data_IF_414851454739
#
_entry.id   IF_414851454739
#
_cell.length_a   1.000
_cell.length_b   1.000
_cell.length_c   1.000
_cell.angle_alpha   90.00
_cell.angle_beta   90.00
_cell.angle_gamma   90.00
#
_symmetry.space_group_name_H-M   'P 1'
#
loop_
_entity.id
_entity.type
_entity.pdbx_description
1 polymer ?
#
# COMPACT_ATOMS: atom_id res chain seq x y z
N UNK A 1 -1.05 -40.83 55.44
CA UNK A 1 -2.05 -40.54 54.29
C UNK A 1 -1.22 -39.10 54.19
N UNK A 2 -0.75 -38.54 52.87
CA UNK A 2 -1.15 -37.23 52.20
C UNK A 2 -0.39 -36.33 52.75
N UNK A 3 1.08 -36.13 52.23
CA UNK A 3 1.50 -34.85 51.42
C UNK A 3 1.93 -33.40 52.15
N UNK A 4 2.97 -32.70 52.44
CA UNK A 4 3.12 -31.62 51.94
C UNK A 4 2.85 -30.51 51.37
N UNK A 5 2.82 -29.39 51.94
CA UNK A 5 2.97 -28.09 51.14
C UNK A 5 3.92 -26.94 52.04
N UNK A 6 5.56 -26.79 51.66
CA UNK A 6 5.83 -25.78 52.27
C UNK A 6 5.91 -24.58 51.29
N UNK A 7 5.98 -23.92 51.73
CA UNK A 7 5.93 -22.39 50.78
C UNK A 7 7.40 -21.76 51.07
N UNK A 8 8.15 -22.10 50.09
CA UNK A 8 9.39 -21.33 49.93
C UNK A 8 9.34 -20.74 48.93
N UNK A 9 9.29 -19.13 49.56
CA UNK A 9 9.09 -18.10 48.96
C UNK A 9 11.08 -17.92 48.70
N UNK A 10 11.81 -18.00 47.96
CA UNK A 10 12.99 -17.63 48.02
C UNK A 10 13.54 -16.50 46.56
N UNK A 11 13.53 -14.82 47.47
CA UNK A 11 13.96 -13.93 46.63
C UNK A 11 14.98 -13.91 46.04
N UNK A 12 14.64 -13.40 44.60
CA UNK A 12 15.65 -13.57 43.88
C UNK A 12 16.57 -11.99 43.69
N UNK A 13 17.32 -11.77 44.21
CA UNK A 13 18.67 -10.56 44.35
C UNK A 13 18.35 -9.96 43.12
N UNK A 14 18.23 -8.79 43.47
CA UNK A 14 17.79 -7.30 42.43
C UNK A 14 19.42 -7.23 41.50
N UNK A 15 20.50 -7.47 42.11
CA UNK A 15 21.52 -7.48 41.20
C UNK A 15 21.43 -8.57 40.04
N UNK A 16 20.44 -9.46 39.61
CA UNK A 16 20.91 -10.50 38.71
C UNK A 16 20.02 -9.64 37.39
N UNK A 17 19.12 -9.19 37.89
CA UNK A 17 18.29 -8.23 37.22
C UNK A 17 18.35 -7.03 36.22
N UNK A 18 19.13 -6.78 36.61
CA UNK A 18 20.17 -5.71 35.90
C UNK A 18 21.32 -5.98 34.96
N UNK A 19 21.80 -7.32 35.57
CA UNK A 19 22.82 -7.95 34.46
C UNK A 19 21.68 -8.32 33.57
N UNK A 20 20.73 -9.03 33.28
CA UNK A 20 19.60 -9.29 32.20
C UNK A 20 19.14 -8.54 31.38
N UNK A 21 19.16 -7.71 31.88
CA UNK A 21 18.40 -6.60 31.08
C UNK A 21 19.79 -6.19 30.10
N UNK A 22 20.91 -5.66 30.70
CA UNK A 22 21.87 -5.26 30.32
C UNK A 22 22.36 -5.92 28.77
N UNK A 23 22.49 -7.48 28.69
CA UNK A 23 22.61 -8.54 28.23
C UNK A 23 21.67 -8.69 27.22
N UNK A 24 20.58 -8.47 27.25
CA UNK A 24 19.39 -8.35 26.46
C UNK A 24 19.67 -6.94 25.50
N UNK A 25 19.93 -5.94 26.46
CA UNK A 25 20.44 -4.83 25.21
C UNK A 25 21.33 -4.95 24.35
N UNK A 26 22.32 -5.45 24.43
CA UNK A 26 23.71 -5.55 23.66
C UNK A 26 23.28 -6.64 22.45
N UNK A 27 21.97 -7.60 22.26
CA UNK A 27 21.86 -8.23 21.17
C UNK A 27 20.48 -7.19 20.50
N UNK A 28 20.47 -6.03 20.83
CA UNK A 28 19.27 -5.27 20.29
C UNK A 28 19.93 -4.35 19.21
N UNK A 29 20.81 -5.05 18.04
CA UNK A 29 21.30 -4.64 16.54
C UNK A 29 20.09 -4.44 16.42
N UNK A 30 19.27 -3.23 15.70
CA UNK A 30 18.09 -3.74 14.91
C UNK A 30 18.52 -4.09 13.77
N UNK A 31 18.20 -5.65 13.58
CA UNK A 31 18.50 -6.32 12.27
C UNK A 31 17.83 -5.43 10.76
N UNK A 32 18.89 -5.12 10.80
CA UNK A 32 18.04 -4.49 8.94
C UNK A 32 17.98 -5.86 7.84
N UNK A 33 16.66 -5.85 8.06
CA UNK A 33 16.31 -6.68 6.61
C UNK A 33 16.75 -6.38 5.52
N UNK A 34 17.01 -7.13 4.75
CA UNK A 34 17.40 -6.54 3.63
C UNK A 34 15.79 -7.04 2.58
N UNK A 35 15.08 -6.37 2.09
CA UNK A 35 14.42 -6.66 0.93
C UNK A 35 14.84 -6.50 -0.22
N UNK A 36 14.24 -7.90 -0.71
CA UNK A 36 15.18 -8.32 -2.22
C UNK A 36 14.71 -7.15 -3.36
N UNK A 37 15.44 -7.43 -4.45
CA UNK A 37 14.61 -5.78 -5.45
C UNK A 37 13.24 -6.37 -5.45
N UNK A 38 13.05 -7.48 -6.03
CA UNK A 38 11.64 -8.29 -6.38
C UNK A 38 10.52 -7.49 -5.52
N UNK A 39 11.11 -7.09 -3.99
CA UNK A 39 9.67 -7.05 -3.01
C UNK A 39 10.11 -4.92 -2.85
N UNK A 40 11.43 -4.25 -3.32
CA UNK A 40 11.03 -3.39 -3.24
C UNK A 40 9.85 -2.43 -3.62
N UNK A 41 9.10 -1.55 -2.84
CA UNK A 41 8.08 -0.92 -3.53
C UNK A 41 8.50 0.15 -4.45
N UNK A 42 7.64 0.29 -5.89
CA UNK A 42 7.59 0.83 -6.72
C UNK A 42 7.86 2.61 -6.53
N UNK A 43 9.15 3.34 -7.09
CA UNK A 43 9.08 4.76 -6.27
C UNK A 43 7.63 5.50 -6.63
N UNK A 44 8.09 6.99 -5.52
CA UNK A 44 6.75 7.62 -5.74
C UNK A 44 6.71 8.17 -6.69
N UNK A 45 7.23 9.04 -7.52
CA UNK A 45 7.50 9.32 -8.78
C UNK A 45 6.85 8.88 -9.94
N UNK A 46 7.22 7.45 -9.84
CA UNK A 46 6.14 6.42 -10.71
C UNK A 46 4.83 6.09 -10.29
N UNK A 47 4.48 6.76 -9.26
CA UNK A 47 3.31 6.43 -8.84
C UNK A 47 2.49 7.71 -9.04
N UNK A 48 2.84 8.76 -8.93
CA UNK A 48 2.38 10.41 -8.97
C UNK A 48 1.94 10.08 -10.62
N UNK A 49 3.44 9.80 -11.61
CA UNK A 49 2.87 9.72 -13.26
C UNK A 49 2.13 8.90 -13.32
N UNK A 50 1.41 7.65 -12.83
CA UNK A 50 0.56 6.92 -13.10
C UNK A 50 -0.79 7.70 -12.68
N UNK A 51 -0.92 8.82 -11.49
CA UNK A 51 -2.17 9.53 -11.48
C UNK A 51 -2.39 10.10 -12.02
N UNK A 52 -1.21 10.94 -12.89
CA UNK A 52 -1.13 11.72 -13.84
C UNK A 52 -1.87 11.65 -14.51
N UNK A 53 -1.37 10.57 -15.22
CA UNK A 53 -1.78 10.00 -17.07
C UNK A 53 -3.49 10.08 -16.41
N UNK A 54 -3.68 8.97 -15.41
CA UNK A 54 -5.17 8.43 -15.26
C UNK A 54 -6.14 9.91 -15.44
N UNK A 55 -5.28 10.93 -14.40
CA UNK A 55 -6.31 11.89 -14.42
C UNK A 55 -6.26 12.86 -15.93
N UNK A 56 -5.13 13.16 -16.19
CA UNK A 56 -5.90 13.91 -17.59
C UNK A 56 -6.19 12.58 -19.57
N UNK A 57 -6.52 11.55 -18.62
CA UNK A 57 -7.38 10.86 -19.51
C UNK A 57 -9.09 10.69 -18.65
N UNK A 58 -9.55 11.72 -18.03
CA UNK A 58 -10.70 11.22 -17.25
C UNK A 58 -11.41 12.35 -17.20
N UNK A 59 -12.41 12.10 -16.72
CA UNK A 59 -13.30 13.28 -16.29
C UNK A 59 -13.88 12.79 -15.06
N UNK A 60 -14.00 14.61 -14.52
CA UNK A 60 -14.53 14.21 -13.20
C UNK A 60 -15.93 13.97 -13.23
N UNK A 61 -16.36 12.70 -11.98
CA UNK A 61 -18.15 13.47 -12.08
C UNK A 61 -18.07 14.00 -10.72
N UNK A 62 -19.32 14.27 -10.83
CA UNK A 62 -19.97 15.06 -9.36
C UNK A 62 -20.23 14.03 -7.90
N UNK A 63 -20.32 12.43 -8.29
CA UNK A 63 -20.37 11.44 -7.42
C UNK A 63 -18.70 11.16 -6.70
N UNK A 64 -19.29 10.87 -5.33
CA UNK A 64 -17.86 10.46 -4.74
C UNK A 64 -17.78 9.36 -4.08
N UNK A 65 -17.07 8.50 -3.72
CA UNK A 65 -16.64 7.11 -3.54
C UNK A 65 -17.08 7.21 -1.80
N UNK A 66 -17.59 6.25 -0.87
CA UNK A 66 -17.96 5.89 0.19
C UNK A 66 -17.18 6.92 1.10
N UNK A 67 -15.58 6.78 1.16
CA UNK A 67 -14.40 7.71 1.55
C UNK A 67 -14.67 9.20 1.22
N UNK A 68 -15.41 9.71 0.51
CA UNK A 68 -15.17 11.38 -0.13
C UNK A 68 -14.89 11.59 -1.01
N UNK A 69 -14.01 11.08 -1.84
CA UNK A 69 -13.11 10.97 -2.93
C UNK A 69 -13.69 11.37 -4.17
N UNK A 70 -13.38 12.04 -5.16
CA UNK A 70 -14.49 12.12 -6.04
C UNK A 70 -13.75 10.98 -6.83
N UNK A 71 -14.90 10.47 -7.81
CA UNK A 71 -15.08 9.33 -8.65
C UNK A 71 -14.78 10.09 -10.18
N UNK A 72 -13.71 9.46 -10.73
CA UNK A 72 -13.32 10.03 -12.19
C UNK A 72 -13.16 8.72 -12.73
N UNK A 73 -13.95 9.38 -14.38
CA UNK A 73 -14.22 8.24 -15.21
C UNK A 73 -13.44 8.39 -16.48
N UNK A 74 -13.18 7.47 -16.64
CA UNK A 74 -11.64 7.20 -17.50
C UNK A 74 -12.47 7.17 -18.87
N UNK A 75 -12.17 8.07 -19.84
CA UNK A 75 -12.61 8.22 -21.48
C UNK A 75 -12.16 6.94 -21.85
N UNK A 76 -10.98 6.64 -21.83
CA UNK A 76 -10.08 5.54 -22.58
C UNK A 76 -10.09 4.23 -21.79
N UNK A 77 -9.60 3.27 -22.42
CA UNK A 77 -9.07 1.89 -21.38
C UNK A 77 -8.00 2.32 -20.82
N UNK A 78 -7.25 1.78 -19.39
CA UNK A 78 -6.26 1.58 -18.78
C UNK A 78 -5.21 0.67 -19.25
N UNK A 79 -5.61 0.42 -20.51
CA UNK A 79 -3.97 -0.22 -21.63
C UNK A 79 -3.64 0.94 -22.09
N UNK A 80 -4.84 1.43 -22.86
CA UNK A 80 -4.55 2.62 -23.83
C UNK A 80 -3.64 3.70 -23.03
N UNK A 81 -4.28 4.27 -21.97
CA UNK A 81 -3.40 5.03 -20.89
C UNK A 81 -2.09 4.61 -20.74
N UNK A 82 -2.05 3.23 -20.39
CA UNK A 82 -0.78 2.54 -19.77
C UNK A 82 0.77 2.76 -21.49
N UNK A 83 -0.32 2.57 -22.55
CA UNK A 83 0.47 2.46 -23.58
C UNK A 83 1.62 4.15 -23.96
N UNK A 84 0.51 4.92 -23.70
CA UNK A 84 0.68 6.62 -23.64
C UNK A 84 1.93 6.56 -22.85
N UNK A 85 1.53 6.28 -21.95
CA UNK A 85 2.45 6.45 -20.62
C UNK A 85 4.30 6.01 -21.19
N UNK A 86 4.39 4.59 -21.57
CA UNK A 86 5.25 4.03 -22.02
C UNK A 86 5.85 4.33 -23.18
N UNK A 87 5.42 5.12 -24.09
CA UNK A 87 5.46 5.50 -25.16
C UNK A 87 6.49 7.09 -24.86
N UNK A 88 6.06 7.93 -24.07
CA UNK A 88 6.23 8.97 -23.65
C UNK A 88 7.30 9.03 -22.25
N UNK A 89 6.99 7.93 -21.96
CA UNK A 89 8.31 7.90 -20.97
C UNK A 89 8.72 6.72 -20.57
N UNK A 90 9.64 6.15 -21.66
CA UNK A 90 10.05 4.54 -21.61
C UNK A 90 11.10 4.25 -20.74
N UNK A 91 11.46 5.41 -20.14
CA UNK A 91 12.71 5.38 -19.00
C UNK A 91 12.45 4.77 -17.43
N UNK A 92 11.20 4.98 -17.45
CA UNK A 92 10.32 4.45 -15.84
C UNK A 92 10.13 3.16 -15.72
N UNK A 93 9.84 2.23 -16.99
CA UNK A 93 10.11 0.71 -16.96
C UNK A 93 9.13 0.49 -16.43
N UNK A 94 7.99 0.77 -16.26
CA UNK A 94 6.91 0.53 -15.29
C UNK A 94 5.95 -0.74 -15.74
N UNK A 95 6.36 -2.30 -15.30
CA UNK A 95 5.49 -3.01 -16.23
C UNK A 95 3.95 -3.07 -15.73
N UNK A 96 2.98 -3.90 -16.79
CA UNK A 96 1.50 -3.36 -17.07
C UNK A 96 1.29 -4.13 -15.68
N UNK A 97 1.62 -4.91 -15.05
CA UNK A 97 1.15 -5.46 -13.90
C UNK A 97 1.14 -4.31 -12.26
N UNK A 98 2.17 -4.22 -12.88
CA UNK A 98 2.33 -2.74 -11.16
C UNK A 98 1.61 -1.21 -11.46
N UNK A 99 1.73 -1.14 -13.09
CA UNK A 99 0.14 -0.04 -13.68
C UNK A 99 -1.01 -0.15 -13.15
N UNK A 100 -1.51 -1.28 -13.20
CA UNK A 100 -2.92 -1.66 -12.62
C UNK A 100 -3.11 -2.09 -11.40
N UNK A 101 -1.49 -2.46 -10.75
CA UNK A 101 -2.07 -2.19 -9.02
C UNK A 101 -1.57 -0.57 -8.34
N UNK A 102 -1.13 0.16 -8.94
CA UNK A 102 -1.03 1.21 -8.67
C UNK A 102 -2.09 2.68 -8.85
N UNK A 103 -2.71 1.93 -10.06
CA UNK A 103 -4.38 2.77 -10.56
C UNK A 103 -4.94 2.89 -9.47
N UNK A 104 -5.48 3.98 -8.80
CA UNK A 104 -6.11 4.42 -7.80
C UNK A 104 -7.96 3.49 -8.14
N UNK A 105 -8.86 2.96 -6.92
CA UNK A 105 -10.02 2.76 -6.81
C UNK A 105 -10.77 3.60 -7.59
N UNK A 106 -10.91 4.93 -7.06
CA UNK A 106 -11.91 5.93 -7.64
C UNK A 106 -11.76 6.30 -9.38
N UNK A 107 -10.79 5.65 -10.13
CA UNK A 107 -10.85 6.11 -11.46
C UNK A 107 -11.59 4.41 -11.75
N UNK A 108 -13.16 4.65 -12.42
CA UNK A 108 -13.76 4.12 -13.07
C UNK A 108 -13.75 3.91 -14.80
N UNK A 109 -13.72 2.66 -15.21
CA UNK A 109 -13.95 2.51 -16.56
C UNK A 109 -15.60 3.62 -17.17
N UNK A 110 -15.06 3.96 -18.05
CA UNK A 110 -16.66 4.31 -18.44
C UNK A 110 -17.49 3.86 -18.68
N UNK A 111 -19.14 3.36 -18.19
CA UNK A 111 -20.11 2.77 -18.40
C UNK A 111 -20.33 3.46 -20.10
N UNK A 112 -20.70 2.04 -20.92
CA UNK A 112 -21.55 2.17 -22.44
C UNK A 112 -22.65 2.80 -21.98
N UNK A 113 -23.39 3.70 -22.40
CA UNK A 113 -24.77 3.72 -22.50
C UNK A 113 -25.65 3.04 -22.79
N UNK A 114 -25.48 2.20 -23.28
CA UNK A 114 -26.63 1.07 -23.29
C UNK A 114 -28.04 0.87 -22.11
N UNK A 115 -27.53 1.27 -20.78
CA UNK A 115 -28.64 1.41 -20.32
C UNK A 115 -28.27 2.88 -18.95
N UNK A 116 -28.11 3.76 -19.49
CA UNK A 116 -28.46 5.13 -18.37
C UNK A 116 -29.90 5.70 -18.22
N UNK A 117 -30.52 5.34 -17.93
CA UNK A 117 -31.31 6.13 -17.37
C UNK A 117 -30.95 7.85 -17.33
N UNK A 118 -31.37 8.58 -17.96
CA UNK A 118 -31.67 10.23 -17.62
C UNK A 118 -31.11 10.19 -16.40
N UNK A 119 -30.54 11.67 -16.27
CA UNK A 119 -30.71 12.71 -14.94
C UNK A 119 -29.34 13.02 -14.74
N UNK A 120 -28.67 14.28 -14.31
CA UNK A 120 -29.35 15.68 -13.81
C UNK A 120 -29.35 16.72 -14.89
N UNK A 121 -30.19 17.62 -15.55
CA UNK A 121 -29.58 18.89 -15.65
C UNK A 121 -28.94 19.71 -14.79
#
# INVERSE_FOLDING_TARGET
MLKNLSLAHQSASSSQKSALLAIAALFVAPYKRTTPPSRQSVSEAKKALIVQYLKASSQSSCLQTSDGSPIYHLQCTKKAIYEKMVAEHPEYKVALSTFYKYCPKNFKPLVKKTNMYSVCI
#
